data_IF_049139006911
#
_entry.id   IF_049139006911
#
_cell.length_a   1.000
_cell.length_b   1.000
_cell.length_c   1.000
_cell.angle_alpha   90.00
_cell.angle_beta   90.00
_cell.angle_gamma   90.00
#
_symmetry.space_group_name_H-M   'P 1'
#
loop_
_entity.id
_entity.type
_entity.pdbx_description
1 polymer ?
#
# COMPACT_ATOMS: atom_id res chain seq x y z
N UNK A 1 6.08 19.01 -8.39
CA UNK A 1 6.26 17.65 -7.34
C UNK A 1 5.70 16.35 -8.43
N UNK A 2 6.80 15.50 -8.66
CA UNK A 2 5.60 14.75 -9.83
C UNK A 2 5.38 13.27 -8.92
N UNK A 3 4.29 13.25 -9.18
CA UNK A 3 3.44 11.62 -8.45
C UNK A 3 4.35 10.65 -9.05
N UNK A 4 4.02 8.91 -8.32
CA UNK A 4 4.43 8.25 -9.17
C UNK A 4 3.69 7.34 -9.98
N UNK A 5 2.28 7.89 -9.63
CA UNK A 5 1.12 7.43 -10.11
C UNK A 5 0.92 8.28 -11.30
N UNK A 6 0.81 7.57 -13.15
CA UNK A 6 0.47 7.67 -14.30
C UNK A 6 -1.09 8.32 -14.36
N UNK A 7 -1.97 7.94 -13.67
CA UNK A 7 -3.00 8.51 -13.11
C UNK A 7 -3.98 8.60 -12.00
N UNK A 8 -5.10 9.32 -11.86
CA UNK A 8 -6.23 9.48 -10.48
C UNK A 8 -6.64 7.76 -10.03
N UNK A 9 -7.07 7.29 -11.15
CA UNK A 9 -7.55 5.35 -11.63
C UNK A 9 -6.71 4.90 -10.90
N UNK A 10 -5.24 4.66 -10.94
CA UNK A 10 -3.89 3.96 -10.44
C UNK A 10 -4.01 4.18 -9.33
N UNK A 11 -3.62 5.33 -8.47
CA UNK A 11 -3.87 5.52 -7.20
C UNK A 11 -5.11 5.25 -6.43
N UNK A 12 -6.55 5.33 -7.18
CA UNK A 12 -7.24 4.96 -6.44
C UNK A 12 -7.43 3.46 -6.09
N UNK A 13 -7.01 2.89 -7.40
CA UNK A 13 -6.83 0.82 -7.37
C UNK A 13 -6.25 0.52 -6.33
N UNK A 14 -4.93 1.73 -6.12
CA UNK A 14 -3.68 0.65 -5.14
C UNK A 14 -4.63 1.28 -2.78
N UNK A 15 -5.18 2.27 -2.91
CA UNK A 15 -5.79 2.74 -1.78
C UNK A 15 -7.00 1.64 -1.74
N UNK A 16 -7.64 0.95 -2.58
CA UNK A 16 -8.83 0.49 -2.28
C UNK A 16 -7.85 -1.01 -2.02
N UNK A 17 -6.73 -1.70 -2.63
CA UNK A 17 -6.05 -2.66 -2.43
C UNK A 17 -5.29 -2.54 -0.98
N UNK A 18 -4.65 -1.44 -0.74
CA UNK A 18 -3.99 -1.73 0.65
C UNK A 18 -4.88 -1.58 1.57
N UNK A 19 -6.51 -0.64 1.60
CA UNK A 19 -6.61 -0.80 2.79
C UNK A 19 -8.45 -2.12 3.02
N UNK A 20 -8.19 -3.29 1.48
CA UNK A 20 -8.76 -4.31 1.47
C UNK A 20 -8.53 -5.17 2.45
N UNK A 21 -9.17 -6.23 2.60
CA UNK A 21 -8.94 -7.46 3.89
C UNK A 21 -8.91 -8.46 3.16
N UNK A 22 -7.59 -9.27 2.86
CA UNK A 22 -7.47 -10.43 2.28
C UNK A 22 -8.65 -11.61 3.19
N UNK A 23 -8.05 -11.55 4.42
CA UNK A 23 -8.56 -12.91 5.26
C UNK A 23 -10.07 -13.12 5.23
N UNK A 24 -10.96 -11.70 5.35
CA UNK A 24 -12.38 -12.02 4.88
C UNK A 24 -12.94 -11.58 3.14
N UNK A 25 -12.08 -12.07 2.18
CA UNK A 25 -12.01 -12.21 1.07
C UNK A 25 -12.97 -13.72 0.56
N UNK A 26 -13.93 -13.84 -0.60
CA UNK A 26 -14.45 -14.71 -1.11
C UNK A 26 -14.72 -14.58 -2.69
N UNK A 27 -14.66 -15.31 -3.01
CA UNK A 27 -14.28 -15.53 -4.42
C UNK A 27 -15.73 -16.37 -4.80
N UNK A 28 -16.30 -15.50 -6.14
CA UNK A 28 -17.29 -15.84 -6.53
C UNK A 28 -16.91 -17.29 -7.71
N UNK A 29 -17.65 -18.32 -7.22
CA UNK A 29 -17.19 -19.40 -7.90
C UNK A 29 -18.52 -20.21 -9.09
N UNK A 30 -18.58 -20.29 -10.18
CA UNK A 30 -19.48 -20.86 -11.08
C UNK A 30 -19.57 -22.27 -11.24
N UNK A 31 -18.45 -22.40 -10.97
CA UNK A 31 -18.35 -24.24 -10.39
C UNK A 31 -18.78 -24.60 -10.10
N UNK A 32 -19.09 -24.29 -8.86
CA UNK A 32 -19.98 -24.90 -7.10
C UNK A 32 -21.17 -24.08 -7.07
N UNK A 33 -21.84 -23.82 -8.23
CA UNK A 33 -23.51 -23.74 -8.41
C UNK A 33 -23.48 -22.50 -7.90
N UNK A 34 -22.67 -21.16 -8.20
CA UNK A 34 -22.98 -19.50 -8.16
C UNK A 34 -22.82 -19.30 -6.72
N UNK A 35 -21.68 -19.85 -6.18
CA UNK A 35 -21.39 -19.70 -4.93
C UNK A 35 -20.42 -19.01 -4.25
N UNK A 36 -20.31 -17.98 -3.10
CA UNK A 36 -19.20 -17.58 -2.94
C UNK A 36 -18.31 -18.31 -1.80
N UNK A 37 -17.02 -18.41 -2.29
CA UNK A 37 -16.51 -19.37 -1.40
C UNK A 37 -14.95 -18.82 -1.06
N UNK A 38 -14.39 -19.22 -0.01
CA UNK A 38 -13.43 -18.29 0.54
C UNK A 38 -12.32 -18.94 -0.39
N UNK A 39 -11.13 -17.87 -0.30
CA UNK A 39 -9.99 -18.24 -1.37
C UNK A 39 -9.00 -19.27 -0.91
N UNK A 40 -8.12 -19.86 -1.42
CA UNK A 40 -7.39 -20.75 -1.09
C UNK A 40 -6.13 -19.88 -0.14
N UNK A 41 -5.44 -20.36 0.54
CA UNK A 41 -4.29 -19.72 1.62
C UNK A 41 -3.09 -19.54 0.39
N UNK A 42 -2.96 -20.18 -0.99
CA UNK A 42 -1.93 -19.48 -1.75
C UNK A 42 -2.68 -18.04 -2.61
N UNK A 43 -3.42 -17.87 -2.68
CA UNK A 43 -4.88 -17.08 -3.16
C UNK A 43 -4.64 -15.66 -2.15
N UNK A 44 -4.56 -15.98 -0.94
CA UNK A 44 -4.90 -15.12 0.33
C UNK A 44 -3.60 -14.77 0.32
N UNK A 45 -2.30 -15.51 -0.06
CA UNK A 45 -1.22 -14.85 0.25
C UNK A 45 -0.53 -13.71 -0.80
N UNK A 46 -1.29 -14.13 -2.12
CA UNK A 46 -0.76 -13.15 -2.94
C UNK A 46 -1.46 -11.89 -3.03
N UNK A 47 -2.64 -11.77 -2.54
CA UNK A 47 -3.90 -10.84 -2.21
C UNK A 47 -2.90 -9.70 -1.33
N UNK A 48 -2.16 -10.60 0.17
CA UNK A 48 -1.62 -9.84 0.65
C UNK A 48 0.17 -9.35 0.26
N UNK A 49 0.46 -10.04 -0.50
CA UNK A 49 1.68 -9.11 -1.54
C UNK A 49 1.23 -8.15 -2.34
N UNK A 50 0.06 -8.38 -2.63
CA UNK A 50 -0.31 -7.67 -3.46
C UNK A 50 -0.61 -5.78 -2.67
N UNK A 51 -0.92 -6.36 -1.61
CA UNK A 51 -1.53 -5.36 -0.76
C UNK A 51 -0.54 -4.42 -0.42
N UNK A 52 0.72 -4.90 -0.08
CA UNK A 52 1.86 -4.88 0.80
C UNK A 52 2.76 -3.65 -0.45
N UNK A 53 2.77 -4.17 -1.64
CA UNK A 53 2.89 -3.27 -2.65
C UNK A 53 2.14 -2.10 -2.83
N UNK A 54 1.02 -2.50 -2.67
CA UNK A 54 0.07 -0.87 -3.01
C UNK A 54 0.55 -0.21 -1.90
N UNK A 55 0.61 -0.55 -0.43
CA UNK A 55 0.97 0.11 0.70
C UNK A 55 2.05 1.10 0.50
N UNK A 56 2.98 -0.03 -0.23
CA UNK A 56 4.05 0.72 -0.47
C UNK A 56 4.24 1.77 -1.33
N UNK A 57 3.83 1.78 -2.28
CA UNK A 57 3.64 2.65 -3.33
C UNK A 57 3.16 3.76 -2.85
N UNK A 58 1.79 3.57 -2.27
CA UNK A 58 0.98 5.08 -1.41
C UNK A 58 2.20 5.74 -0.66
N UNK A 59 2.98 5.07 0.25
CA UNK A 59 3.67 5.68 0.99
C UNK A 59 5.06 6.33 0.35
N UNK A 60 5.77 5.91 -0.44
CA UNK A 60 6.54 6.49 -1.06
C UNK A 60 5.91 7.57 -2.17
N UNK A 61 4.39 7.69 -2.72
CA UNK A 61 4.14 8.76 -3.35
C UNK A 61 4.09 10.04 -2.71
N UNK A 62 3.21 9.81 -1.59
CA UNK A 62 3.21 10.38 -0.37
C UNK A 62 4.57 11.48 0.26
N UNK A 63 5.76 10.77 0.12
CA UNK A 63 6.80 11.04 0.63
C UNK A 63 7.41 12.25 -0.87
N UNK A 64 7.42 11.46 -2.14
CA UNK A 64 7.79 12.58 -3.02
C UNK A 64 6.97 14.19 -3.15
N UNK A 65 6.18 13.67 -2.74
CA UNK A 65 5.32 15.05 -2.51
C UNK A 65 5.03 15.97 -1.52
N UNK A 66 5.84 15.28 -0.54
CA UNK A 66 6.49 15.85 0.88
C UNK A 66 6.78 16.84 0.76
N UNK A 67 7.24 18.25 1.21
CA UNK A 67 8.29 19.15 0.86
C UNK A 67 9.55 18.37 1.64
N UNK A 68 10.72 18.68 1.19
CA UNK A 68 12.03 18.11 1.43
C UNK A 68 11.77 18.27 3.18
N UNK A 69 12.24 17.17 3.47
CA UNK A 69 12.79 17.04 4.91
C UNK A 69 13.98 18.07 5.46
N UNK A 70 13.75 19.23 6.07
CA UNK A 70 14.66 20.06 6.70
C UNK A 70 15.99 18.94 7.53
N UNK A 71 16.84 18.46 7.35
CA UNK A 71 17.46 17.62 7.34
C UNK A 71 18.84 18.49 7.99
N UNK A 72 18.53 19.35 9.02
CA UNK A 72 19.62 20.31 9.58
C UNK A 72 20.30 19.09 10.47
N UNK A 73 21.90 18.93 10.71
CA UNK A 73 22.41 18.35 11.35
C UNK A 73 22.19 18.61 13.27
N UNK A 74 21.63 18.01 13.58
CA UNK A 74 21.67 18.22 15.12
C UNK A 74 23.28 18.54 15.90
N UNK A 75 23.10 19.60 15.92
CA UNK A 75 24.23 20.67 16.39
C UNK A 75 24.17 20.50 17.87
N UNK A 76 25.11 19.43 18.43
CA UNK A 76 24.63 19.46 19.64
C UNK A 76 25.10 20.20 20.58
N UNK A 77 25.16 21.18 20.96
CA UNK A 77 25.82 22.26 21.83
C UNK A 77 25.91 21.75 23.17
N UNK A 78 27.08 20.90 22.83
CA UNK A 78 28.38 20.82 23.95
C UNK A 78 28.86 21.75 24.16
N UNK A 79 28.60 22.62 24.87
CA UNK A 79 29.52 24.05 25.45
C UNK A 79 30.63 23.29 25.82
N UNK A 80 32.03 23.62 25.54
CA UNK A 80 33.26 23.54 26.19
C UNK A 80 32.97 24.19 27.18
N UNK A 81 33.63 23.61 28.95
CA UNK A 81 34.16 24.51 29.81
C UNK A 81 35.35 23.18 30.12
#
# INVERSE_FOLDING_TARGET
MASLYKSRAERVQDVILAYAKPENSVRYSLTHGGRYLPYEEHELELMREERAWAMARLVIDKIMRSPPLDLRPYQSSAQRD
#
